data_IF_475685606334
#
_entry.id   IF_475685606334
#
_cell.length_a   1.000
_cell.length_b   1.000
_cell.length_c   1.000
_cell.angle_alpha   90.00
_cell.angle_beta   90.00
_cell.angle_gamma   90.00
#
_symmetry.space_group_name_H-M   'P 1'
#
loop_
_entity.id
_entity.type
_entity.pdbx_description
1 polymer ?
#
# COMPACT_ATOMS: atom_id res chain seq x y z
N UNK A 1 -0.51 12.52 45.45
CA UNK A 1 0.13 12.02 44.53
C UNK A 1 0.66 10.34 44.14
N UNK A 2 1.55 9.63 45.10
CA UNK A 2 1.65 8.05 45.08
C UNK A 2 0.22 7.17 44.31
N UNK A 3 -0.59 7.82 44.74
CA UNK A 3 -1.80 6.68 43.95
C UNK A 3 -2.25 6.66 42.64
N UNK A 4 -1.59 8.41 41.80
CA UNK A 4 -2.03 8.81 40.29
C UNK A 4 -0.70 7.91 40.02
N UNK A 5 0.55 8.19 40.34
CA UNK A 5 1.46 7.36 39.21
C UNK A 5 1.32 5.99 39.43
N UNK A 6 0.48 4.83 40.02
CA UNK A 6 0.29 3.62 40.05
C UNK A 6 -0.23 3.59 39.28
N UNK A 7 -1.60 4.13 38.63
CA UNK A 7 -2.44 4.05 38.06
C UNK A 7 -2.01 4.35 36.35
N UNK A 8 -1.00 5.57 36.08
CA UNK A 8 -0.64 5.61 35.21
C UNK A 8 0.13 4.61 34.56
N UNK A 9 1.46 4.08 35.51
CA UNK A 9 1.97 2.81 35.20
C UNK A 9 1.21 1.56 35.07
N UNK A 10 -0.03 1.49 35.38
CA UNK A 10 -0.91 0.19 35.17
C UNK A 10 -1.24 0.21 33.77
N UNK A 11 -1.78 1.04 33.75
CA UNK A 11 -2.36 1.24 32.54
C UNK A 11 -1.07 1.23 31.05
N UNK A 12 -0.32 1.78 31.54
CA UNK A 12 1.05 1.52 30.57
C UNK A 12 1.47 0.23 30.24
N UNK A 13 1.39 -0.38 31.28
CA UNK A 13 2.08 -1.48 31.37
C UNK A 13 1.20 -2.64 30.47
N UNK A 14 0.04 -2.89 30.56
CA UNK A 14 -1.17 -3.34 29.51
C UNK A 14 -0.97 -3.10 28.41
N UNK A 15 -0.84 -1.57 28.35
CA UNK A 15 -0.42 -1.35 26.56
C UNK A 15 0.63 -1.63 25.87
N UNK A 16 1.93 -2.03 26.80
CA UNK A 16 2.71 -3.05 25.98
C UNK A 16 3.10 -4.19 26.54
N UNK A 17 2.10 -4.68 27.39
CA UNK A 17 2.17 -6.14 27.40
C UNK A 17 1.00 -6.50 26.25
N UNK A 18 0.21 -5.82 26.15
CA UNK A 18 -0.43 -6.44 24.65
C UNK A 18 0.31 -6.34 23.11
N UNK A 19 1.25 -5.35 23.33
CA UNK A 19 1.67 -5.24 21.68
C UNK A 19 2.45 -6.22 22.19
N UNK A 20 3.67 -6.59 22.80
CA UNK A 20 4.45 -7.89 22.93
C UNK A 20 3.58 -9.20 23.04
N UNK A 21 2.38 -9.57 23.21
CA UNK A 21 1.43 -10.69 22.63
C UNK A 21 1.86 -11.08 24.07
N UNK A 22 2.37 -10.74 25.11
CA UNK A 22 2.67 -11.52 26.32
C UNK A 22 1.77 -10.92 27.14
N UNK A 23 0.41 -11.65 27.08
CA UNK A 23 -0.77 -11.33 28.45
C UNK A 23 -1.48 -12.94 28.31
N UNK A 24 -1.30 -13.17 29.74
CA UNK A 24 -2.19 -14.32 30.04
C UNK A 24 -3.63 -13.76 30.02
N UNK A 25 -4.48 -15.05 29.33
CA UNK A 25 -5.61 -15.00 29.12
C UNK A 25 -5.98 -15.28 30.17
N UNK A 26 -7.28 -14.50 30.75
CA UNK A 26 -8.11 -15.11 32.18
C UNK A 26 -8.80 -16.26 31.08
N UNK A 27 -8.27 -17.68 31.98
CA UNK A 27 -9.48 -18.97 31.82
C UNK A 27 -10.68 -18.37 31.88
N UNK A 28 -11.54 -18.08 31.23
CA UNK A 28 -13.06 -17.90 30.93
C UNK A 28 -13.93 -18.87 29.94
N UNK A 29 -14.19 -20.08 30.37
CA UNK A 29 -14.69 -21.20 29.54
C UNK A 29 -16.40 -20.59 29.29
N UNK A 30 -16.44 -20.24 28.08
CA UNK A 30 -17.87 -20.11 27.71
C UNK A 30 -17.70 -19.50 26.32
N UNK A 31 -18.01 -20.20 25.47
CA UNK A 31 -18.04 -19.79 23.86
C UNK A 31 -19.22 -18.83 23.56
N UNK A 32 -18.37 -17.83 23.39
CA UNK A 32 -19.29 -16.50 22.52
C UNK A 32 -18.36 -16.27 21.53
N UNK A 33 -19.01 -16.07 20.05
CA UNK A 33 -18.17 -15.31 18.80
C UNK A 33 -17.02 -14.01 19.56
N UNK A 34 -15.76 -14.14 19.19
CA UNK A 34 -15.19 -13.21 19.54
C UNK A 34 -15.62 -11.34 18.85
N UNK A 35 -16.44 -10.66 19.12
CA UNK A 35 -16.21 -9.56 19.49
C UNK A 35 -15.22 -8.77 20.07
N UNK A 36 -15.16 -7.51 19.50
CA UNK A 36 -14.01 -6.59 19.58
C UNK A 36 -13.67 -6.95 21.19
N UNK A 37 -13.16 -6.92 21.71
CA UNK A 37 -12.93 -7.17 23.42
C UNK A 37 -12.81 -5.52 23.54
N UNK A 38 -13.49 -4.61 23.87
CA UNK A 38 -13.64 -3.42 24.28
C UNK A 38 -13.03 -3.12 25.80
N UNK A 39 -11.89 -3.31 25.86
CA UNK A 39 -11.38 -3.22 26.95
C UNK A 39 -11.89 -2.00 27.59
N UNK A 40 -12.53 -2.01 28.60
CA UNK A 40 -13.49 -1.26 29.41
C UNK A 40 -12.62 -1.02 30.73
N UNK A 41 -11.13 -0.09 30.61
CA UNK A 41 -10.77 0.67 31.47
C UNK A 41 -11.32 1.50 32.42
N UNK A 42 -11.64 1.53 33.82
CA UNK A 42 -12.60 2.70 34.26
C UNK A 42 -11.12 3.75 35.20
N UNK A 43 -10.03 3.66 34.77
CA UNK A 43 -9.14 4.34 34.60
C UNK A 43 -9.97 6.44 34.09
N UNK A 44 -9.53 7.48 34.98
CA UNK A 44 -9.68 8.56 34.65
C UNK A 44 -9.09 9.41 33.40
N UNK A 45 -8.07 8.57 32.84
CA UNK A 45 -7.76 9.03 31.73
C UNK A 45 -8.34 8.36 30.36
N UNK A 46 -8.77 6.83 30.51
CA UNK A 46 -9.12 6.15 29.76
C UNK A 46 -10.80 6.42 29.16
N UNK A 47 -11.51 7.73 30.68
CA UNK A 47 -12.45 7.91 30.51
C UNK A 47 -12.40 8.60 30.06
N UNK A 48 -11.58 9.95 30.29
CA UNK A 48 -11.50 10.96 29.50
C UNK A 48 -11.42 10.43 28.15
N UNK A 49 -10.46 9.78 27.61
CA UNK A 49 -10.21 9.75 25.83
C UNK A 49 -10.97 9.02 25.61
N UNK A 50 -12.14 8.38 25.80
CA UNK A 50 -13.53 7.61 25.90
C UNK A 50 -14.42 9.29 24.79
N UNK A 51 -14.57 9.92 25.96
CA UNK A 51 -15.30 11.49 25.95
C UNK A 51 -14.75 12.08 24.82
N UNK A 52 -13.50 12.47 24.55
CA UNK A 52 -12.60 12.82 23.08
C UNK A 52 -13.04 11.82 22.05
N UNK A 53 -13.24 10.71 22.42
CA UNK A 53 -13.81 10.35 20.82
C UNK A 53 -15.24 10.39 20.47
N UNK A 54 -16.03 10.26 21.49
CA UNK A 54 -17.28 10.74 21.40
C UNK A 54 -17.91 12.24 21.02
N UNK A 55 -16.72 13.21 21.91
CA UNK A 55 -16.68 14.65 20.74
C UNK A 55 -16.09 14.84 19.44
N UNK A 56 -15.19 13.84 18.88
CA UNK A 56 -14.67 13.98 17.57
C UNK A 56 -15.94 13.31 16.40
N UNK A 57 -16.63 12.34 17.40
CA UNK A 57 -17.82 11.45 16.35
C UNK A 57 -18.90 12.06 16.25
N UNK A 58 -19.41 13.56 17.09
CA UNK A 58 -20.79 14.52 17.27
C UNK A 58 -19.54 15.44 15.97
N UNK A 59 -18.94 16.05 16.45
CA UNK A 59 -17.74 16.97 15.29
C UNK A 59 -17.91 16.42 13.88
N UNK A 60 -17.58 15.34 13.43
CA UNK A 60 -17.66 14.59 12.40
C UNK A 60 -19.11 14.43 11.72
N UNK A 61 -19.97 14.08 12.69
CA UNK A 61 -21.43 14.14 12.09
C UNK A 61 -21.46 15.64 11.62
N UNK A 62 -21.64 16.17 12.24
CA UNK A 62 -21.80 18.05 12.17
C UNK A 62 -21.16 18.49 11.02
N UNK A 63 -20.13 17.88 10.79
CA UNK A 63 -19.26 18.99 9.75
C UNK A 63 -19.68 17.64 8.27
N UNK A 64 -19.79 16.85 8.13
CA UNK A 64 -19.95 15.91 7.49
C UNK A 64 -21.97 16.89 6.56
N UNK A 65 -22.72 16.45 7.72
CA UNK A 65 -23.86 17.44 7.60
C UNK A 65 -23.53 18.72 6.75
N UNK A 66 -22.85 19.67 7.52
CA UNK A 66 -22.37 20.83 7.13
C UNK A 66 -21.95 20.88 5.81
N UNK A 67 -20.95 19.46 5.23
CA UNK A 67 -20.70 19.22 3.61
C UNK A 67 -21.33 18.69 3.00
N UNK A 68 -22.62 18.56 2.82
CA UNK A 68 -23.90 18.29 1.89
C UNK A 68 -23.92 17.02 1.99
N UNK A 69 -23.12 16.10 3.05
CA UNK A 69 -24.48 14.91 3.27
C UNK A 69 -25.70 14.78 3.87
N UNK A 70 -26.38 13.78 3.06
CA UNK A 70 -28.25 13.62 3.61
C UNK A 70 -27.95 13.13 4.75
N UNK A 71 -27.36 12.71 5.40
CA UNK A 71 -27.46 12.27 6.35
C UNK A 71 -25.95 11.79 7.33
N UNK A 72 -26.05 12.19 8.71
CA UNK A 72 -24.73 11.39 9.15
C UNK A 72 -25.26 11.54 11.03
N UNK A 73 -24.85 10.37 11.33
CA UNK A 73 -25.28 9.58 12.54
C UNK A 73 -24.03 8.74 13.34
N UNK A 74 -23.79 9.04 14.89
CA UNK A 74 -23.28 8.58 15.47
C UNK A 74 -23.37 6.84 16.00
N UNK A 75 -23.03 5.71 16.34
CA UNK A 75 -23.10 4.94 16.83
C UNK A 75 -24.28 3.77 15.57
N UNK A 76 -24.74 4.52 14.34
CA UNK A 76 -25.19 3.38 14.13
C UNK A 76 -25.02 2.22 13.80
N UNK A 77 -25.29 1.34 12.62
CA UNK A 77 -25.60 0.35 11.77
C UNK A 77 -25.75 -0.04 10.25
N UNK A 78 -25.10 -0.46 9.76
CA UNK A 78 -25.06 -0.88 8.30
C UNK A 78 -25.76 -2.13 7.91
N UNK A 79 -26.97 -2.54 8.22
CA UNK A 79 -27.02 -3.74 7.86
C UNK A 79 -27.08 -4.33 9.67
N UNK A 80 -26.53 -5.03 9.98
CA UNK A 80 -26.08 -6.20 11.38
C UNK A 80 -24.80 -4.95 11.95
N UNK A 81 -23.75 -4.48 10.87
CA UNK A 81 -22.63 -4.33 11.96
C UNK A 81 -22.83 -3.02 12.33
N UNK A 82 -22.49 -2.51 13.79
CA UNK A 82 -22.24 -1.26 14.59
C UNK A 82 -20.83 -0.37 13.69
N UNK A 83 -21.18 0.55 13.23
CA UNK A 83 -20.57 1.56 12.49
C UNK A 83 -20.23 2.64 13.54
N UNK A 84 -19.21 3.54 14.41
CA UNK A 84 -18.90 4.57 15.03
C UNK A 84 -19.30 5.80 14.28
N UNK A 85 -19.34 6.29 12.76
CA UNK A 85 -20.00 7.20 12.07
C UNK A 85 -20.64 6.48 10.88
N UNK A 86 -21.46 6.90 10.77
CA UNK A 86 -22.35 6.61 9.08
C UNK A 86 -22.66 8.09 8.50
N UNK A 87 -22.80 7.82 7.18
CA UNK A 87 -23.05 9.04 6.67
C UNK A 87 -23.62 8.40 5.25
N UNK A 88 -24.92 9.27 4.80
CA UNK A 88 -25.11 8.95 3.06
C UNK A 88 -24.95 10.19 2.21
N UNK A 89 -25.02 10.41 1.25
CA UNK A 89 -24.91 11.21 0.03
C UNK A 89 -25.48 10.43 -1.19
N UNK A 90 -26.53 11.06 -1.76
CA UNK A 90 -27.55 10.25 -2.26
C UNK A 90 -28.08 9.25 -1.88
N UNK A 91 -28.02 7.77 -2.80
CA UNK A 91 -28.01 6.55 -3.00
C UNK A 91 -26.81 5.60 -1.90
N UNK A 92 -25.75 6.32 -1.78
CA UNK A 92 -24.55 5.79 -1.01
C UNK A 92 -24.55 5.89 0.44
N UNK A 93 -24.25 5.02 0.77
CA UNK A 93 -23.59 4.38 2.48
C UNK A 93 -22.52 4.66 2.71
N UNK A 94 -21.98 5.18 3.43
CA UNK A 94 -20.12 5.15 3.82
C UNK A 94 -20.14 5.51 5.83
N UNK A 95 -19.06 4.40 5.77
CA UNK A 95 -18.50 4.69 7.62
C UNK A 95 -17.19 5.49 7.85
N UNK A 96 -17.28 6.08 8.84
CA UNK A 96 -16.23 5.99 9.27
C UNK A 96 -15.54 5.57 10.69
N UNK A 97 -14.86 5.02 10.94
CA UNK A 97 -13.87 4.10 11.97
C UNK A 97 -13.41 5.11 13.00
N UNK A 98 -13.73 4.89 14.04
CA UNK A 98 -12.15 5.71 15.22
C UNK A 98 -11.98 4.88 15.90
N UNK A 99 -10.90 5.04 16.30
CA UNK A 99 -9.89 3.63 17.14
C UNK A 99 -8.44 4.68 17.93
N UNK A 100 -8.35 4.97 19.03
CA UNK A 100 -7.89 5.35 19.39
C UNK A 100 -6.16 4.74 20.12
N UNK A 101 -6.91 3.24 20.14
CA UNK A 101 -5.74 2.31 20.39
C UNK A 101 -4.97 1.45 19.52
N UNK A 102 -4.16 0.91 19.68
CA UNK A 102 -3.76 -0.32 18.50
C UNK A 102 -4.52 -0.75 17.63
N UNK A 103 -4.28 -0.67 16.47
CA UNK A 103 -5.37 -1.32 15.31
C UNK A 103 -4.87 -2.66 14.77
N UNK A 104 -5.44 -3.51 15.29
CA UNK A 104 -5.77 -5.21 14.36
C UNK A 104 -6.05 -5.00 13.16
N UNK A 105 -4.94 -4.88 12.49
CA UNK A 105 -5.07 -4.84 10.41
C UNK A 105 -5.84 -5.89 10.29
N UNK A 106 -6.00 -7.05 10.94
CA UNK A 106 -6.28 -8.21 10.43
C UNK A 106 -7.86 -8.10 10.37
N UNK A 107 -8.23 -7.90 11.32
CA UNK A 107 -9.77 -7.12 11.97
C UNK A 107 -10.17 -5.79 11.07
N UNK A 108 -9.76 -5.12 11.21
CA UNK A 108 -10.00 -3.60 10.48
C UNK A 108 -10.41 -4.46 8.92
N UNK A 109 -9.54 -4.92 8.26
CA UNK A 109 -9.47 -5.21 6.66
C UNK A 109 -10.69 -6.21 6.98
N UNK A 110 -11.05 -7.35 7.07
CA UNK A 110 -12.37 -8.07 7.64
C UNK A 110 -13.41 -7.33 8.31
N UNK A 111 -13.56 -6.28 9.12
CA UNK A 111 -14.55 -5.46 9.28
C UNK A 111 -14.54 -4.56 7.63
N UNK A 112 -13.90 -4.06 7.14
CA UNK A 112 -14.24 -3.14 6.25
C UNK A 112 -14.89 -3.50 4.47
N UNK A 113 -14.49 -5.17 4.56
CA UNK A 113 -14.35 -6.21 3.96
C UNK A 113 -16.30 -6.59 3.95
N UNK A 114 -16.32 -6.78 5.43
CA UNK A 114 -17.95 -7.10 5.94
C UNK A 114 -19.02 -5.99 6.14
N UNK A 115 -18.35 -4.55 5.85
CA UNK A 115 -19.19 -3.60 6.00
C UNK A 115 -19.56 -3.27 4.05
N UNK A 116 -18.35 -3.04 3.72
CA UNK A 116 -18.80 -3.11 2.07
C UNK A 116 -19.66 -4.38 1.43
N UNK A 117 -20.03 -5.11 1.91
CA UNK A 117 -20.71 -6.74 1.64
C UNK A 117 -22.01 -6.25 2.27
N UNK A 118 -22.41 -5.95 2.95
CA UNK A 118 -23.05 -5.04 3.28
C UNK A 118 -23.79 -3.88 2.78
N UNK A 119 -23.48 -3.10 1.68
CA UNK A 119 -23.74 -2.10 1.32
C UNK A 119 -23.28 -0.88 1.28
N UNK A 120 -22.32 -0.97 2.16
CA UNK A 120 -21.08 0.34 2.61
C UNK A 120 -20.55 0.71 0.79
N UNK A 121 -20.55 1.84 0.77
CA UNK A 121 -19.55 2.12 -0.12
C UNK A 121 -17.89 2.45 -0.14
N UNK A 122 -17.93 3.16 1.06
CA UNK A 122 -16.27 3.17 1.23
C UNK A 122 -16.24 3.45 3.04
N UNK A 123 -15.03 3.01 3.50
CA UNK A 123 -14.62 2.89 4.94
C UNK A 123 -13.14 3.42 4.94
N UNK A 124 -13.71 4.56 5.99
CA UNK A 124 -12.38 5.52 6.73
C UNK A 124 -12.01 5.24 7.68
N UNK A 125 -10.91 5.07 8.00
CA UNK A 125 -10.17 4.87 9.56
C UNK A 125 -9.57 5.75 9.93
N UNK A 126 -9.95 6.81 11.13
CA UNK A 126 -8.96 7.35 12.22
C UNK A 126 -8.86 6.65 13.24
N UNK A 127 -7.19 6.87 13.37
CA UNK A 127 -6.58 6.14 14.20
C UNK A 127 -5.37 6.96 14.76
N UNK A 128 -4.50 5.87 15.67
CA UNK A 128 -2.84 6.90 16.52
C UNK A 128 -2.36 6.58 14.91
N UNK A 129 -1.42 7.14 14.75
CA UNK A 129 -0.33 7.69 13.62
C UNK A 129 -0.19 6.09 13.91
N UNK A 130 0.69 5.43 12.88
CA UNK A 130 0.93 3.93 12.83
C UNK A 130 1.38 3.28 11.43
N UNK A 131 2.14 2.76 11.38
CA UNK A 131 2.16 1.85 10.16
C UNK A 131 1.28 1.28 9.35
N UNK A 132 0.30 1.12 10.14
CA UNK A 132 -1.33 0.77 9.70
C UNK A 132 -1.88 1.32 8.62
N UNK A 133 -1.71 2.97 8.98
CA UNK A 133 -2.08 4.18 7.81
C UNK A 133 -1.45 3.92 6.86
N UNK A 134 -1.19 3.15 6.33
CA UNK A 134 -0.08 2.78 5.04
C UNK A 134 -1.16 1.77 4.21
N UNK A 135 -1.62 1.22 5.14
CA UNK A 135 -2.29 -0.28 4.61
C UNK A 135 -3.91 -0.87 4.35
N UNK A 136 -3.98 0.56 4.88
CA UNK A 136 -5.83 0.41 4.82
C UNK A 136 -6.24 1.91 4.32
N UNK A 137 -7.48 2.24 4.07
CA UNK A 137 -7.87 4.05 3.98
C UNK A 137 -8.03 4.54 5.31
N UNK A 138 -7.41 4.80 5.92
CA UNK A 138 -6.80 5.47 7.38
C UNK A 138 -6.26 6.72 7.09
N UNK A 139 -6.13 7.35 8.18
CA UNK A 139 -5.68 8.47 8.42
C UNK A 139 -5.20 8.67 10.25
N UNK A 140 -3.82 8.98 10.58
CA UNK A 140 -3.25 8.96 11.51
C UNK A 140 -3.81 10.43 12.19
N UNK A 141 -4.47 10.36 13.69
CA UNK A 141 -4.38 11.79 14.20
C UNK A 141 -3.95 12.10 15.15
N UNK A 142 -3.48 12.89 15.05
CA UNK A 142 -2.35 13.33 16.33
C UNK A 142 -2.92 13.33 17.60
N UNK A 143 -4.14 13.79 17.50
CA UNK A 143 -4.41 13.70 19.29
C UNK A 143 -6.35 13.77 19.43
N UNK A 144 -7.12 13.28 19.61
CA UNK A 144 -8.46 12.87 19.96
C UNK A 144 -9.10 14.08 20.65
N UNK A 145 -8.63 14.46 21.25
CA UNK A 145 -9.07 15.37 22.65
C UNK A 145 -9.54 16.65 21.65
N UNK A 146 -10.40 17.40 21.96
CA UNK A 146 -10.95 18.75 20.92
C UNK A 146 -9.88 19.74 21.02
N UNK A 147 -9.67 19.72 19.99
CA UNK A 147 -8.14 20.79 19.50
C UNK A 147 -9.26 22.56 19.68
N UNK A 148 -8.02 23.09 19.74
CA UNK A 148 -8.95 24.76 19.74
C UNK A 148 -9.35 25.36 18.48
N UNK A 149 -8.92 24.52 17.26
CA UNK A 149 -9.05 25.57 16.09
C UNK A 149 -9.78 23.83 15.17
N UNK A 150 -8.71 22.74 15.19
CA UNK A 150 -9.43 21.56 14.11
C UNK A 150 -8.70 20.22 14.10
N UNK A 151 -9.22 19.30 13.89
CA UNK A 151 -8.02 18.00 14.13
C UNK A 151 -7.07 17.77 13.22
N UNK A 152 -5.88 17.55 13.31
CA UNK A 152 -4.76 17.51 12.74
C UNK A 152 -4.73 16.04 12.96
N UNK A 153 -4.24 15.92 11.20
CA UNK A 153 -3.23 14.73 10.47
C UNK A 153 -2.00 14.39 10.61
N UNK A 154 -1.69 13.44 11.03
CA UNK A 154 0.16 13.40 11.24
C UNK A 154 0.29 12.49 10.25
N UNK A 155 -0.51 11.95 10.12
CA UNK A 155 0.20 10.69 8.73
C UNK A 155 -1.48 9.89 8.07
N UNK A 156 -0.44 9.52 7.12
CA UNK A 156 -1.67 9.14 6.11
C UNK A 156 -1.81 9.62 4.89
N UNK A 157 -1.46 10.79 4.95
CA UNK A 157 -1.56 11.68 3.51
C UNK A 157 -0.41 11.53 3.07
N UNK A 158 -0.46 11.49 1.38
CA UNK A 158 0.69 11.70 0.34
C UNK A 158 1.04 12.69 -0.29
N UNK A 159 1.98 12.79 -1.35
CA UNK A 159 2.34 14.05 -2.60
C UNK A 159 2.75 13.49 -3.11
N UNK A 160 2.91 14.06 -4.23
CA UNK A 160 3.66 13.69 -5.35
C UNK A 160 4.14 14.68 -6.14
N UNK A 161 5.89 14.73 -6.06
CA UNK A 161 6.72 15.91 -6.74
C UNK A 161 6.97 15.10 -7.91
N UNK A 162 6.27 14.76 -8.66
CA UNK A 162 6.50 13.95 -10.23
C UNK A 162 7.63 12.91 -9.67
N UNK A 163 7.96 12.57 -8.49
CA UNK A 163 8.77 11.20 -8.29
C UNK A 163 7.88 9.91 -8.68
N UNK A 164 8.43 8.77 -9.26
CA UNK A 164 7.82 7.78 -8.90
C UNK A 164 7.19 6.89 -8.12
N UNK A 165 7.91 7.38 -6.92
CA UNK A 165 6.97 7.20 -5.63
C UNK A 165 6.66 8.22 -4.97
N UNK A 166 4.98 8.49 -4.46
CA UNK A 166 4.58 9.56 -3.76
C UNK A 166 5.08 9.31 -2.14
N UNK A 167 5.13 10.26 -2.01
CA UNK A 167 6.05 10.81 -0.43
C UNK A 167 5.01 11.08 0.42
N UNK A 168 5.18 10.94 1.82
CA UNK A 168 4.07 11.78 3.15
C UNK A 168 4.32 13.14 2.89
N UNK A 169 3.44 13.54 2.91
CA UNK A 169 2.86 15.01 3.16
C UNK A 169 4.03 15.79 4.16
N UNK A 170 4.62 16.85 3.77
CA UNK A 170 5.21 17.41 4.87
C UNK A 170 4.11 18.23 5.85
N UNK A 171 4.48 18.20 7.13
CA UNK A 171 3.63 18.53 7.67
C UNK A 171 2.02 18.24 8.57
N UNK A 172 1.57 19.12 9.16
CA UNK A 172 0.26 18.17 9.74
C UNK A 172 -0.88 18.91 8.35
N UNK A 173 -2.35 18.60 8.17
CA UNK A 173 -3.18 18.46 7.31
C UNK A 173 -4.50 18.47 8.43
N UNK A 174 -5.22 19.39 8.31
CA UNK A 174 -6.45 20.12 8.68
C UNK A 174 -7.52 18.90 8.84
N UNK A 175 -8.19 18.51 9.66
CA UNK A 175 -9.03 17.02 9.09
C UNK A 175 -10.02 17.67 8.70
N UNK A 176 -10.45 18.69 9.01
CA UNK A 176 -11.92 19.57 7.98
C UNK A 176 -11.38 19.68 6.81
N UNK A 177 -10.31 20.33 6.29
CA UNK A 177 -9.88 20.43 4.72
C UNK A 177 -9.83 18.83 4.08
N UNK A 178 -9.26 17.84 4.83
CA UNK A 178 -9.09 16.63 4.01
C UNK A 178 -10.90 16.14 4.02
N UNK A 179 -11.51 16.45 5.34
CA UNK A 179 -12.88 16.28 4.46
C UNK A 179 -13.85 16.61 3.43
N UNK A 180 -13.75 17.77 2.90
CA UNK A 180 -13.80 18.64 2.16
C UNK A 180 -13.57 18.42 1.25
N UNK A 181 -12.26 17.97 0.94
CA UNK A 181 -11.39 17.67 -0.32
C UNK A 181 -11.92 15.87 -0.47
N UNK A 182 -12.32 14.91 0.35
CA UNK A 182 -12.74 13.63 0.56
C UNK A 182 -14.13 13.48 -0.24
N UNK A 183 -15.09 14.36 1.03
CA UNK A 183 -16.31 14.52 0.29
C UNK A 183 -16.67 15.23 -1.18
N UNK A 184 -15.95 15.96 -1.70
CA UNK A 184 -15.46 16.45 -3.35
C UNK A 184 -15.00 15.69 -4.19
N UNK A 185 -14.34 14.88 -3.60
CA UNK A 185 -13.71 13.74 -4.66
C UNK A 185 -12.21 14.11 -4.72
N UNK A 186 -11.77 15.36 -4.62
CA UNK A 186 -10.20 15.91 -4.83
C UNK A 186 -9.23 14.77 -3.69
N UNK A 187 -10.05 14.71 -3.07
CA UNK A 187 -8.98 13.36 -2.02
C UNK A 187 -9.31 12.40 -2.62
N UNK A 188 -8.50 11.26 -2.63
CA UNK A 188 -8.62 10.21 -3.10
C UNK A 188 -7.59 8.89 -2.19
N UNK A 189 -7.99 7.64 -2.31
CA UNK A 189 -6.99 6.32 -1.78
C UNK A 189 -6.62 6.04 -2.83
N UNK A 190 -5.07 6.33 -3.34
CA UNK A 190 -4.59 5.49 -3.60
C UNK A 190 -3.40 4.37 -3.34
N UNK A 191 -2.90 3.49 -4.27
CA UNK A 191 -1.59 2.80 -3.44
C UNK A 191 -0.24 3.13 -4.12
N UNK A 192 0.35 3.63 -3.62
CA UNK A 192 1.92 4.13 -3.38
C UNK A 192 3.00 3.21 -4.02
N UNK A 193 2.84 1.76 -3.63
CA UNK A 193 3.21 0.41 -3.94
C UNK A 193 2.08 -0.87 -3.29
N UNK A 194 2.44 -2.14 -4.18
CA UNK A 194 1.73 -3.06 -3.94
C UNK A 194 1.16 -3.42 -2.54
N UNK A 195 1.89 -2.35 -1.61
CA UNK A 195 1.53 -3.24 -0.51
C UNK A 195 1.18 -2.13 0.58
N UNK A 196 1.38 -0.51 0.25
CA UNK A 196 1.12 0.44 0.90
C UNK A 196 0.49 1.49 -0.29
N UNK A 197 -0.47 2.18 0.61
CA UNK A 197 -1.42 3.56 -0.07
C UNK A 197 -1.41 4.64 1.04
N UNK A 198 -2.16 5.59 0.47
CA UNK A 198 -2.30 6.69 1.12
C UNK A 198 -3.27 7.74 0.74
N UNK A 199 -3.58 8.59 1.51
CA UNK A 199 -4.71 9.81 0.59
C UNK A 199 -4.23 10.89 -0.14
N UNK A 200 -4.13 11.21 -1.26
CA UNK A 200 -3.53 12.21 -1.84
C UNK A 200 -4.71 12.76 -2.86
N UNK A 201 -4.33 14.12 -3.56
CA UNK A 201 -5.49 14.81 -4.13
C UNK A 201 -5.25 14.02 -5.79
N UNK A 202 -6.50 14.03 -5.92
CA UNK A 202 -6.33 13.54 -7.96
C UNK A 202 -5.21 13.90 -8.36
N UNK A 203 -4.80 15.23 -8.38
CA UNK A 203 -3.47 15.80 -8.79
C UNK A 203 -2.16 15.03 -8.73
N UNK A 204 -2.04 14.84 -7.19
CA UNK A 204 -0.73 13.63 -6.93
C UNK A 204 -0.91 12.36 -7.67
N UNK A 205 -2.43 11.87 -7.03
CA UNK A 205 -2.22 10.35 -7.86
C UNK A 205 -2.12 10.41 -9.78
N UNK A 206 -2.31 11.72 -10.27
CA UNK A 206 -2.15 11.84 -11.49
C UNK A 206 -0.71 11.80 -11.92
N UNK A 207 0.45 12.94 -10.65
CA UNK A 207 1.82 12.74 -11.20
C UNK A 207 2.40 11.74 -11.09
N UNK A 208 2.18 11.21 -9.94
CA UNK A 208 2.27 9.54 -9.37
C UNK A 208 2.37 8.85 -10.52
N UNK A 209 1.30 8.38 -11.20
CA UNK A 209 0.97 7.79 -12.34
C UNK A 209 1.18 8.05 -13.56
N UNK A 210 1.68 9.19 -14.26
CA UNK A 210 2.44 9.67 -15.04
C UNK A 210 3.96 9.14 -14.40
N UNK A 211 4.36 9.75 -13.85
CA UNK A 211 6.26 9.05 -13.25
C UNK A 211 6.14 7.58 -13.53
N UNK A 212 5.03 6.82 -12.88
CA UNK A 212 5.04 5.52 -13.05
C UNK A 212 5.11 5.17 -14.33
N UNK A 213 4.67 5.77 -15.40
CA UNK A 213 4.43 5.25 -16.76
C UNK A 213 5.70 6.05 -17.79
N UNK A 214 6.20 6.72 -17.35
CA UNK A 214 7.85 6.95 -17.37
C UNK A 214 8.76 6.37 -17.21
N UNK A 215 8.72 5.85 -15.73
CA UNK A 215 9.89 4.36 -15.29
C UNK A 215 9.55 3.25 -16.10
N UNK A 216 7.97 2.89 -16.46
CA UNK A 216 7.21 1.91 -17.33
C UNK A 216 8.38 2.05 -18.86
N UNK A 217 8.01 2.98 -19.22
CA UNK A 217 8.70 3.06 -20.73
C UNK A 217 10.05 3.20 -20.92
N UNK A 218 10.85 3.50 -19.73
CA UNK A 218 12.30 3.18 -19.51
C UNK A 218 12.77 2.13 -19.62
N UNK A 219 11.78 1.31 -18.77
CA UNK A 219 12.20 -0.16 -18.68
C UNK A 219 12.11 -0.93 -19.56
N UNK A 220 10.93 -0.81 -20.74
CA UNK A 220 10.79 -1.35 -21.74
C UNK A 220 11.81 -0.95 -22.80
N UNK A 221 12.43 0.25 -23.38
CA UNK A 221 13.04 0.56 -24.12
C UNK A 221 14.37 0.30 -23.64
N UNK A 222 15.19 -0.48 -22.23
CA UNK A 222 15.99 -1.12 -21.71
C UNK A 222 15.87 -2.05 -22.24
N UNK A 223 14.65 -2.94 -21.77
CA UNK A 223 14.40 -4.23 -22.23
C UNK A 223 14.74 -4.89 -24.06
N UNK A 224 14.73 -3.63 -24.71
CA UNK A 224 14.58 -3.72 -26.36
C UNK A 224 15.76 -3.21 -26.51
N UNK A 225 16.96 -2.99 -25.81
CA UNK A 225 18.17 -2.49 -26.53
C UNK A 225 19.03 -3.89 -25.93
N UNK A 226 18.54 -4.48 -24.44
CA UNK A 226 19.14 -5.31 -24.28
C UNK A 226 18.64 -6.75 -25.04
N UNK A 227 17.45 -7.05 -25.54
CA UNK A 227 17.15 -7.74 -26.28
C UNK A 227 17.82 -7.88 -27.90
N UNK A 228 18.65 -6.72 -28.40
CA UNK A 228 19.34 -6.13 -29.33
C UNK A 228 20.62 -6.61 -29.12
N UNK A 229 21.20 -6.23 -27.88
CA UNK A 229 22.62 -6.62 -27.76
C UNK A 229 22.61 -7.97 -27.35
N UNK A 230 21.53 -8.82 -27.73
CA UNK A 230 21.70 -10.07 -27.06
C UNK A 230 21.59 -11.29 -28.12
N UNK A 231 20.81 -10.50 -29.00
CA UNK A 231 20.51 -10.68 -30.37
C UNK A 231 22.16 -10.83 -31.41
N UNK A 232 22.76 -9.42 -31.26
CA UNK A 232 23.94 -8.90 -31.65
C UNK A 232 24.93 -10.01 -30.78
N UNK A 233 24.86 -10.46 -29.27
CA UNK A 233 25.97 -11.55 -29.12
C UNK A 233 25.77 -12.92 -29.22
N UNK A 234 24.96 -13.15 -29.81
CA UNK A 234 24.15 -14.35 -30.31
C UNK A 234 24.42 -14.74 -31.11
N UNK A 235 24.18 -14.03 -32.37
CA UNK A 235 24.71 -13.48 -34.04
C UNK A 235 26.73 -13.49 -33.89
N UNK A 236 27.41 -13.05 -32.79
CA UNK A 236 28.66 -13.39 -32.22
C UNK A 236 29.38 -14.81 -31.99
N UNK A 237 28.35 -15.19 -31.15
CA UNK A 237 28.39 -16.50 -30.59
C UNK A 237 28.50 -17.64 -32.09
N UNK A 238 27.31 -17.58 -32.63
CA UNK A 238 26.87 -18.28 -34.33
C UNK A 238 28.43 -18.17 -34.82
N UNK A 239 28.69 -16.65 -35.12
CA UNK A 239 30.03 -16.23 -35.99
C UNK A 239 31.03 -17.41 -35.86
N UNK A 240 31.73 -17.16 -34.27
CA UNK A 240 32.52 -17.45 -33.39
C UNK A 240 32.68 -19.16 -34.03
N UNK A 241 31.55 -19.86 -33.49
CA UNK A 241 31.16 -21.08 -33.32
C UNK A 241 31.23 -21.48 -35.50
N UNK A 242 30.89 -20.57 -36.20
CA UNK A 242 31.54 -20.81 -37.72
C UNK A 242 32.75 -21.00 -38.10
N UNK A 243 33.60 -20.28 -37.39
CA UNK A 243 34.35 -19.89 -37.60
C UNK A 243 35.62 -21.48 -36.83
N UNK A 244 35.20 -21.83 -35.44
CA UNK A 244 35.54 -22.53 -34.70
C UNK A 244 35.60 -23.71 -35.69
N UNK A 245 34.11 -24.19 -36.01
CA UNK A 245 34.20 -25.01 -36.77
C UNK A 245 34.95 -25.42 -38.64
N UNK A 246 35.00 -23.77 -38.77
CA UNK A 246 36.20 -23.64 -39.66
C UNK A 246 37.36 -24.39 -39.73
N UNK A 247 38.20 -24.03 -38.49
CA UNK A 247 39.51 -24.14 -38.15
C UNK A 247 39.58 -25.54 -37.72
N UNK A 248 38.43 -26.25 -36.63
CA UNK A 248 38.33 -27.75 -36.73
C UNK A 248 38.54 -28.64 -37.93
N UNK A 249 37.66 -28.12 -38.97
CA UNK A 249 37.75 -28.88 -40.13
C UNK A 249 39.05 -28.70 -41.08
N UNK A 250 39.76 -27.78 -40.93
CA UNK A 250 40.90 -27.71 -40.93
C UNK A 250 42.21 -27.98 -40.17
N UNK A 251 41.91 -28.42 -39.40
CA UNK A 251 42.76 -29.05 -37.60
C UNK A 251 42.53 -30.58 -38.71
N UNK A 252 41.25 -31.19 -38.80
CA UNK A 252 41.22 -32.74 -39.28
C UNK A 252 42.07 -32.79 -40.54
N UNK A 253 42.24 -31.93 -41.36
CA UNK A 253 42.76 -31.53 -42.68
C UNK A 253 44.15 -31.83 -42.79
N UNK A 254 44.56 -31.03 -41.55
CA UNK A 254 45.88 -30.89 -41.08
C UNK A 254 46.54 -32.37 -40.34
N UNK A 255 46.02 -33.25 -39.88
CA UNK A 255 45.79 -34.64 -39.49
C UNK A 255 47.51 -35.20 -38.82
N UNK A 256 48.14 -34.28 -38.93
CA UNK A 256 50.25 -34.50 -38.50
C UNK A 256 50.42 -33.64 -37.69
N UNK A 257 49.90 -32.71 -36.91
CA UNK A 257 50.79 -31.61 -36.39
C UNK A 257 50.02 -31.73 -34.93
N UNK A 258 50.41 -32.32 -34.22
CA UNK A 258 50.49 -31.60 -32.90
C UNK A 258 49.57 -31.73 -31.50
N UNK A 259 49.98 -32.20 -30.34
CA UNK A 259 49.01 -31.47 -29.33
C UNK A 259 49.28 -30.12 -28.99
N UNK A 260 50.21 -29.26 -29.21
CA UNK A 260 49.51 -28.10 -29.18
C UNK A 260 47.91 -27.12 -29.78
N UNK A 261 47.57 -27.65 -31.08
CA UNK A 261 46.50 -27.50 -31.11
C UNK A 261 45.19 -28.21 -30.64
N UNK A 262 45.31 -29.47 -29.82
CA UNK A 262 44.63 -29.59 -28.67
C UNK A 262 44.30 -29.03 -27.98
N UNK A 263 45.03 -27.91 -27.48
CA UNK A 263 45.06 -27.19 -26.33
C UNK A 263 44.37 -25.89 -26.30
N UNK A 264 44.48 -25.76 -27.48
CA UNK A 264 44.14 -24.29 -28.36
C UNK A 264 42.54 -24.74 -28.48
N UNK A 265 41.79 -25.98 -29.00
CA UNK A 265 40.54 -26.20 -29.37
C UNK A 265 39.82 -26.23 -28.03
N UNK A 266 40.60 -27.17 -26.80
CA UNK A 266 40.02 -26.71 -25.52
C UNK A 266 39.83 -25.80 -24.74
N UNK A 267 40.94 -24.57 -25.09
CA UNK A 267 40.30 -23.29 -24.92
C UNK A 267 39.60 -22.41 -25.30
N UNK A 268 39.47 -22.60 -26.52
CA UNK A 268 38.16 -22.33 -27.89
C UNK A 268 36.67 -22.54 -26.95
N UNK A 269 36.58 -23.80 -26.51
CA UNK A 269 35.30 -24.89 -26.01
C UNK A 269 35.07 -24.09 -24.71
N UNK A 270 36.46 -23.86 -23.83
CA UNK A 270 35.88 -22.92 -22.59
C UNK A 270 35.29 -21.85 -23.07
N UNK A 271 36.04 -21.15 -24.08
CA UNK A 271 34.77 -19.50 -24.31
C UNK A 271 34.13 -19.92 -24.72
N UNK A 272 33.70 -20.73 -25.25
CA UNK A 272 32.20 -20.95 -25.84
C UNK A 272 31.20 -21.63 -24.73
N UNK A 273 31.23 -22.29 -23.46
CA UNK A 273 30.54 -22.99 -22.40
C UNK A 273 30.68 -21.42 -21.40
N UNK A 274 31.55 -20.57 -21.13
CA UNK A 274 31.49 -19.50 -20.80
C UNK A 274 30.42 -18.49 -21.32
N UNK A 275 30.46 -18.25 -22.52
CA UNK A 275 29.44 -17.51 -23.67
C UNK A 275 27.96 -17.90 -22.94
N UNK A 276 27.93 -19.70 -23.23
CA UNK A 276 26.37 -19.92 -22.93
C UNK A 276 26.19 -19.67 -21.55
N UNK A 277 27.25 -19.91 -20.33
CA UNK A 277 26.69 -19.42 -18.77
C UNK A 277 26.26 -18.04 -18.83
N UNK A 278 26.82 -16.90 -19.69
CA UNK A 278 26.62 -15.64 -19.90
C UNK A 278 24.70 -15.07 -20.38
N UNK A 279 24.41 -15.98 -21.19
CA UNK A 279 23.30 -16.04 -22.30
C UNK A 279 22.57 -17.28 -21.20
N UNK A 280 22.39 -17.85 -20.25
CA UNK A 280 21.89 -18.64 -19.87
C UNK A 280 21.39 -17.30 -18.66
N UNK A 281 22.46 -16.40 -17.93
CA UNK A 281 22.04 -15.86 -17.19
C UNK A 281 21.42 -14.64 -17.38
N UNK A 282 21.22 -13.82 -19.02
CA UNK A 282 20.75 -13.03 -19.37
C UNK A 282 19.34 -13.55 -19.39
N UNK A 283 18.91 -14.65 -20.19
CA UNK A 283 17.59 -14.75 -19.93
C UNK A 283 16.89 -15.12 -18.71
N UNK A 284 17.55 -15.26 -17.61
CA UNK A 284 17.34 -15.12 -16.36
C UNK A 284 16.59 -14.01 -15.92
N UNK A 285 17.47 -12.94 -16.41
CA UNK A 285 17.40 -11.84 -15.89
C UNK A 285 16.02 -11.13 -16.76
N UNK A 286 16.21 -11.55 -17.98
CA UNK A 286 15.43 -10.90 -19.20
C UNK A 286 13.61 -11.67 -18.83
N UNK A 287 13.65 -12.53 -18.15
CA UNK A 287 12.01 -13.20 -17.65
C UNK A 287 11.92 -12.76 -16.05
N UNK A 288 12.74 -12.22 -15.34
CA UNK A 288 12.46 -11.69 -14.04
C UNK A 288 12.24 -10.26 -14.06
N UNK A 289 12.43 -9.58 -15.38
CA UNK A 289 11.93 -8.41 -15.77
C UNK A 289 11.01 -8.56 -16.78
N UNK A 290 10.29 -9.57 -17.41
CA UNK A 290 9.25 -9.15 -17.43
C UNK A 290 7.73 -9.66 -16.69
N UNK A 291 8.19 -10.62 -15.68
CA UNK A 291 7.34 -10.52 -15.15
C UNK A 291 7.13 -9.45 -13.78
N UNK A 292 8.18 -8.37 -13.44
CA UNK A 292 8.02 -7.07 -12.99
C UNK A 292 7.06 -6.22 -13.99
N UNK A 293 7.54 -5.76 -15.13
CA UNK A 293 7.06 -5.39 -16.13
C UNK A 293 5.62 -5.54 -16.02
N UNK A 294 4.84 -7.08 -16.24
CA UNK A 294 3.15 -7.40 -15.99
C UNK A 294 2.91 -6.69 -14.51
N UNK A 295 3.58 -7.15 -13.52
CA UNK A 295 2.76 -6.60 -12.31
C UNK A 295 2.57 -4.76 -12.46
N UNK A 296 3.63 -4.37 -12.70
CA UNK A 296 3.54 -2.72 -12.63
C UNK A 296 2.44 -2.53 -13.59
N UNK A 297 2.08 -2.89 -14.87
CA UNK A 297 1.01 -3.01 -16.15
C UNK A 297 -0.40 -3.27 -15.16
N UNK A 298 -0.21 -3.85 -14.11
CA UNK A 298 -1.81 -4.40 -13.31
C UNK A 298 -1.87 -3.68 -12.59
N UNK A 299 -0.68 -3.13 -11.67
CA UNK A 299 -1.30 -2.03 -10.80
C UNK A 299 -1.30 -0.31 -11.78
N UNK A 300 -0.98 -0.44 -12.58
CA UNK A 300 -1.39 0.76 -13.45
C UNK A 300 -2.72 0.89 -14.20
N UNK A 301 -3.03 -0.26 -14.20
CA UNK A 301 -4.22 -0.52 -14.57
C UNK A 301 -5.84 -0.17 -13.49
N UNK A 302 -5.87 -0.85 -12.26
CA UNK A 302 -6.13 -1.24 -11.42
C UNK A 302 -6.38 0.73 -10.60
N UNK A 303 -5.23 1.39 -11.16
CA UNK A 303 -5.33 3.07 -10.37
C UNK A 303 -5.95 3.53 -11.55
N UNK A 304 -5.57 3.29 -12.88
CA UNK A 304 -6.61 4.18 -13.71
C UNK A 304 -8.27 3.86 -13.96
N UNK A 305 -8.44 2.45 -13.67
CA UNK A 305 -9.58 2.26 -13.11
C UNK A 305 -10.67 2.67 -12.11
N UNK A 306 -9.55 2.93 -10.98
CA UNK A 306 -10.10 3.82 -10.02
C UNK A 306 -10.44 4.99 -10.27
N UNK A 307 -9.68 6.08 -11.08
CA UNK A 307 -9.87 7.45 -11.27
C UNK A 307 -10.71 7.42 -12.37
N UNK A 308 -11.17 6.46 -13.40
CA UNK A 308 -11.89 6.27 -14.11
C UNK A 308 -13.88 6.12 -13.48
N UNK A 309 -13.70 5.51 -12.28
CA UNK A 309 -14.50 4.72 -11.74
C UNK A 309 -15.72 6.21 -10.93
N UNK A 310 -14.17 6.85 -10.21
CA UNK A 310 -14.40 8.17 -9.65
C UNK A 310 -14.36 9.17 -10.43
N UNK A 311 -13.95 9.14 -11.73
CA UNK A 311 -14.77 10.60 -12.59
C UNK A 311 -16.28 10.55 -12.88
N UNK A 312 -16.51 8.70 -13.48
CA UNK A 312 -17.80 8.66 -14.06
C UNK A 312 -18.26 9.05 -12.60
N UNK A 313 -18.11 8.65 -11.66
CA UNK A 313 -19.28 8.58 -10.44
C UNK A 313 -19.61 10.45 -9.88
N UNK A 314 -18.46 11.27 -10.14
CA UNK A 314 -18.40 12.74 -10.33
C UNK A 314 -19.18 13.31 -11.18
N UNK A 315 -19.74 12.76 -12.51
CA UNK A 315 -20.37 13.44 -13.25
C UNK A 315 -21.87 12.57 -13.14
N UNK A 316 -22.06 12.02 -12.57
CA UNK A 316 -23.10 10.76 -12.14
C UNK A 316 -24.14 12.10 -12.03
N UNK A 317 -23.42 12.76 -10.09
CA UNK A 317 -24.08 13.41 -8.95
C UNK A 317 -23.94 14.98 -9.31
N UNK A 318 -23.72 15.29 -10.57
CA UNK A 318 -24.29 16.67 -10.91
C UNK A 318 -25.79 16.51 -12.05
#
# INVERSE_FOLDING_TARGET
MRTKQRADKACGRRAVLAELGIGEAPEDSGGRSAGISRYSCRCPECADAQWDIQRLKYWLCGRLLAMGADEAEVDRRIGTLPVDIYYRIGDREYAIEVRSGPLDRAGAVEHTKRLREAGCESVLWLCQPGYWVAHLPALGIANFAPPACDYLIESGMLTSDGSALATPRPGPFELRDFLEGFLSGTIVWGYRDELTGGWGTVTDWTHHTHAQAMVIARQRQELVNQRTALALSRKSVRDKQKQIMKLTSRLERAELDTEEHADSLAEANRKLADHHRIDASLRVTIKGLQETISHWQLVTYCSMMLIVTFVAGAMVVR
#
